data_IF_670605277795
#
_entry.id   IF_670605277795
#
_cell.length_a   1.000
_cell.length_b   1.000
_cell.length_c   1.000
_cell.angle_alpha   90.00
_cell.angle_beta   90.00
_cell.angle_gamma   90.00
#
_symmetry.space_group_name_H-M   'P 1'
#
loop_
_entity.id
_entity.type
_entity.pdbx_description
1 polymer ?
#
# COMPACT_ATOMS: atom_id res chain seq x y z
N UNK A 1 -34.07 31.78 -2.07
CA UNK A 1 -33.14 32.47 -2.20
C UNK A 1 -31.55 31.54 -2.78
N UNK A 2 -31.65 31.93 -4.10
CA UNK A 2 -30.28 31.29 -4.92
C UNK A 2 -29.09 31.23 -4.36
N UNK A 3 -28.39 30.09 -3.63
CA UNK A 3 -27.34 30.09 -3.34
C UNK A 3 -26.81 30.28 -4.47
N UNK A 4 -25.02 31.19 -4.42
CA UNK A 4 -24.20 31.05 -5.17
C UNK A 4 -22.60 30.56 -4.95
N UNK A 5 -23.75 29.55 -3.71
CA UNK A 5 -22.46 28.48 -3.89
C UNK A 5 -21.59 27.72 -5.19
N UNK A 6 -20.52 27.39 -5.56
CA UNK A 6 -19.99 26.72 -6.59
C UNK A 6 -20.28 25.14 -6.59
N UNK A 7 -21.28 24.66 -7.18
CA UNK A 7 -21.75 23.14 -7.53
C UNK A 7 -20.73 22.79 -8.13
N UNK A 8 -19.45 23.08 -7.98
CA UNK A 8 -18.44 21.87 -9.07
C UNK A 8 -17.46 23.03 -8.58
N UNK A 9 -16.38 22.10 -8.04
CA UNK A 9 -14.59 22.20 -8.07
C UNK A 9 -14.21 22.44 -9.65
N UNK A 10 -13.61 23.48 -9.86
CA UNK A 10 -12.67 22.94 -10.56
C UNK A 10 -11.73 21.99 -10.43
N UNK A 11 -11.19 21.23 -11.87
CA UNK A 11 -9.97 20.26 -11.75
C UNK A 11 -9.12 20.44 -11.21
N UNK A 12 -8.54 22.02 -11.65
CA UNK A 12 -7.09 22.23 -10.77
C UNK A 12 -7.32 22.35 -9.20
N UNK A 13 -8.43 22.88 -8.64
CA UNK A 13 -8.92 23.02 -7.13
C UNK A 13 -8.60 21.66 -6.55
N UNK A 14 -9.32 20.69 -6.92
CA UNK A 14 -9.61 19.52 -6.98
C UNK A 14 -8.01 18.56 -6.72
N UNK A 15 -7.09 19.02 -7.98
CA UNK A 15 -5.65 17.97 -7.84
C UNK A 15 -4.51 19.04 -7.03
N UNK A 16 -4.59 20.71 -6.23
CA UNK A 16 -4.28 21.29 -6.00
C UNK A 16 -4.49 20.82 -3.91
N UNK A 17 -5.70 20.68 -3.44
CA UNK A 17 -6.09 19.70 -2.74
C UNK A 17 -5.68 18.43 -2.03
N UNK A 18 -6.10 17.54 -3.56
CA UNK A 18 -5.62 16.20 -3.58
C UNK A 18 -3.97 16.19 -3.41
N UNK A 19 -3.12 16.98 -3.97
CA UNK A 19 -1.71 16.72 -3.56
C UNK A 19 -1.11 16.78 -2.19
N UNK A 20 -1.59 17.12 -1.04
CA UNK A 20 -1.37 17.21 -0.26
C UNK A 20 -0.25 15.54 0.52
N UNK A 21 0.48 15.36 1.28
CA UNK A 21 0.81 14.37 1.60
C UNK A 21 -0.33 13.46 2.57
N UNK A 22 -0.71 13.73 3.08
CA UNK A 22 -1.67 13.47 3.47
C UNK A 22 -3.18 12.66 2.76
N UNK A 23 -3.40 13.92 1.82
CA UNK A 23 -4.35 12.97 0.98
C UNK A 23 -3.73 12.20 0.01
N UNK A 24 -2.18 12.30 -0.60
CA UNK A 24 -1.83 10.91 -1.11
C UNK A 24 -1.45 9.73 -0.17
N UNK A 25 -1.40 9.75 0.94
CA UNK A 25 -1.08 8.56 1.98
C UNK A 25 -2.41 7.73 2.14
N UNK A 26 -3.48 8.88 2.58
CA UNK A 26 -4.99 8.36 2.53
C UNK A 26 -5.49 7.52 1.71
N UNK A 27 -5.38 7.99 0.34
CA UNK A 27 -5.36 7.53 -1.16
C UNK A 27 -4.55 6.16 -1.46
N UNK A 28 -3.67 6.38 -1.49
CA UNK A 28 -2.63 5.09 -1.69
C UNK A 28 -3.10 3.82 -0.54
N UNK A 29 -3.56 4.30 1.04
CA UNK A 29 -3.64 3.18 1.74
C UNK A 29 -5.00 2.51 1.36
N UNK A 30 -5.93 3.35 0.99
CA UNK A 30 -6.89 2.67 0.21
C UNK A 30 -6.76 1.91 -1.15
N UNK A 31 -5.93 2.06 -1.81
CA UNK A 31 -5.08 0.97 -2.62
C UNK A 31 -5.10 0.02 -2.47
N UNK A 32 -3.45 0.04 -1.50
CA UNK A 32 -2.94 -1.38 -1.18
C UNK A 32 -4.11 -1.90 -0.58
N UNK A 33 -5.26 -1.21 0.25
CA UNK A 33 -5.85 -2.15 0.82
C UNK A 33 -6.72 -3.26 0.20
N UNK A 34 -7.20 -2.76 -1.41
CA UNK A 34 -8.02 -2.81 -2.43
C UNK A 34 -7.12 -4.03 -2.97
N UNK A 35 -5.76 -4.00 -3.38
CA UNK A 35 -4.99 -4.65 -3.81
C UNK A 35 -4.74 -5.80 -3.07
N UNK A 36 -4.54 -5.76 -2.05
CA UNK A 36 -4.12 -6.72 -0.88
C UNK A 36 -5.29 -7.47 -0.87
N UNK A 37 -6.59 -7.60 -0.42
CA UNK A 37 -7.66 -7.85 -0.74
C UNK A 37 -8.26 -8.91 -1.87
N UNK A 38 -8.13 -8.53 -3.01
CA UNK A 38 -7.95 -8.79 -4.73
C UNK A 38 -6.92 -9.97 -4.37
N UNK A 39 -5.52 -9.96 -4.17
CA UNK A 39 -4.89 -10.94 -3.71
C UNK A 39 -4.65 -12.03 -2.69
N UNK A 40 -5.78 -11.83 -1.95
CA UNK A 40 -6.27 -13.04 -1.05
C UNK A 40 -6.30 -14.69 -1.24
N UNK A 41 -6.78 -14.84 -2.56
CA UNK A 41 -7.01 -16.06 -3.31
C UNK A 41 -5.81 -16.68 -3.76
N UNK A 42 -4.91 -15.71 -4.20
CA UNK A 42 -3.77 -15.83 -4.86
C UNK A 42 -2.62 -16.58 -3.75
N UNK A 43 -2.73 -15.77 -2.55
CA UNK A 43 -1.75 -15.86 -1.64
C UNK A 43 -2.15 -17.03 -0.84
N UNK A 44 -3.72 -17.82 -0.72
CA UNK A 44 -3.75 -18.36 0.06
C UNK A 44 -3.82 -19.75 -0.87
N UNK A 45 -3.86 -19.59 -2.05
CA UNK A 45 -3.41 -20.99 -2.96
C UNK A 45 -1.70 -21.09 -3.23
N UNK A 46 -1.03 -20.03 -2.87
CA UNK A 46 0.30 -20.25 -2.65
C UNK A 46 0.83 -20.61 -1.29
N UNK A 47 0.16 -20.48 -0.43
CA UNK A 47 -0.10 -20.71 0.84
C UNK A 47 -0.08 -22.56 0.78
N UNK A 48 -1.24 -22.50 0.46
CA UNK A 48 -1.76 -24.07 0.09
C UNK A 48 -0.81 -25.01 -0.93
N UNK A 49 -0.21 -24.83 -1.19
CA UNK A 49 0.74 -25.01 -2.41
C UNK A 49 1.94 -25.37 -1.66
N UNK A 50 2.44 -23.93 -1.24
CA UNK A 50 3.78 -24.36 -0.05
C UNK A 50 3.77 -25.12 1.08
N UNK A 51 2.46 -25.83 1.34
CA UNK A 51 1.79 -26.65 2.83
C UNK A 51 1.90 -28.03 2.28
N UNK A 52 1.28 -28.40 0.81
CA UNK A 52 1.38 -29.74 0.58
C UNK A 52 2.25 -30.93 0.44
N UNK A 53 3.80 -30.67 0.33
CA UNK A 53 4.47 -31.09 0.22
C UNK A 53 5.95 -30.73 0.09
N UNK A 54 7.15 -31.29 0.17
CA UNK A 54 8.54 -30.91 0.01
C UNK A 54 8.61 -30.40 -1.34
N UNK A 55 8.12 -31.59 -2.13
CA UNK A 55 8.24 -31.49 -3.78
C UNK A 55 7.52 -30.03 -4.45
N UNK A 56 5.81 -30.25 -4.05
CA UNK A 56 5.20 -28.69 -4.00
C UNK A 56 5.39 -27.50 -3.96
N UNK A 57 6.34 -27.75 -2.97
CA UNK A 57 7.21 -26.15 -2.12
C UNK A 57 8.11 -25.76 -3.06
N UNK A 58 9.43 -27.00 -3.41
CA UNK A 58 10.26 -26.71 -4.23
C UNK A 58 9.62 -26.41 -5.92
N UNK A 59 8.40 -26.70 -6.76
CA UNK A 59 7.74 -27.03 -7.61
C UNK A 59 7.32 -25.20 -7.74
N UNK A 60 6.57 -24.68 -6.39
CA UNK A 60 6.12 -23.32 -6.07
C UNK A 60 7.29 -22.67 -6.42
N UNK A 61 8.53 -22.62 -5.63
CA UNK A 61 9.31 -21.56 -5.62
C UNK A 61 10.33 -21.42 -6.82
N UNK A 62 9.91 -22.33 -7.74
CA UNK A 62 10.82 -22.19 -9.11
C UNK A 62 9.55 -21.92 -10.17
N UNK A 63 8.72 -22.60 -10.44
CA UNK A 63 7.73 -22.05 -11.46
C UNK A 63 6.41 -21.02 -11.06
N UNK A 64 6.12 -20.60 -9.75
CA UNK A 64 5.67 -19.25 -9.56
C UNK A 64 6.07 -18.07 -8.97
N UNK A 65 7.23 -18.43 -8.01
CA UNK A 65 8.17 -17.64 -7.03
C UNK A 65 9.18 -16.84 -8.55
N UNK A 66 9.97 -17.74 -9.27
CA UNK A 66 10.84 -18.01 -9.88
C UNK A 66 10.63 -17.40 -11.68
N UNK A 67 9.00 -16.99 -11.66
CA UNK A 67 8.56 -16.74 -12.87
C UNK A 67 8.58 -15.51 -12.71
N UNK A 68 8.18 -14.55 -13.88
CA UNK A 68 8.56 -13.02 -14.26
C UNK A 68 6.89 -12.48 -13.68
N UNK A 69 5.96 -13.14 -13.79
CA UNK A 69 4.45 -12.86 -13.60
C UNK A 69 4.59 -13.44 -12.12
N UNK A 70 5.10 -14.39 -11.43
CA UNK A 70 4.25 -15.13 -10.24
C UNK A 70 5.33 -14.20 -9.17
N UNK A 71 6.79 -13.81 -9.58
CA UNK A 71 7.88 -12.82 -8.90
C UNK A 71 6.80 -11.34 -8.94
N UNK A 72 6.51 -10.94 -10.04
CA UNK A 72 5.57 -9.70 -9.94
C UNK A 72 4.75 -9.59 -8.58
N UNK A 73 3.49 -10.37 -9.32
CA UNK A 73 2.23 -10.81 -8.17
C UNK A 73 2.91 -10.48 -6.77
N UNK A 74 3.94 -11.65 -6.35
CA UNK A 74 4.04 -11.09 -4.76
C UNK A 74 5.05 -9.83 -4.91
N UNK A 75 5.77 -9.54 -5.31
CA UNK A 75 5.88 -8.47 -5.06
C UNK A 75 4.89 -6.65 -5.20
N UNK A 76 3.32 -6.98 -5.74
CA UNK A 76 2.76 -5.96 -5.71
C UNK A 76 1.94 -6.77 -4.29
N UNK A 77 1.85 -7.49 -4.09
CA UNK A 77 1.52 -8.24 -3.12
C UNK A 77 2.26 -7.88 -1.81
N UNK A 78 3.57 -7.49 -1.49
CA UNK A 78 4.27 -7.66 -0.79
C UNK A 78 4.33 -6.07 -0.66
N UNK A 79 4.80 -5.24 -1.14
CA UNK A 79 4.67 -3.67 -1.25
C UNK A 79 3.22 -3.07 -1.00
N UNK A 80 2.50 -3.70 -1.11
CA UNK A 80 0.70 -3.18 -0.91
C UNK A 80 0.42 -3.31 0.65
N UNK A 81 1.51 -4.96 0.98
CA UNK A 81 0.97 -5.03 2.34
C UNK A 81 1.99 -4.46 3.40
N UNK A 82 3.33 -3.87 2.83
CA UNK A 82 3.92 -2.77 3.38
C UNK A 82 3.50 -1.30 3.74
N UNK A 83 2.97 -1.36 2.36
CA UNK A 83 2.30 0.41 2.74
C UNK A 83 0.90 0.14 3.45
N UNK A 84 0.31 -0.58 3.43
CA UNK A 84 -0.61 -0.89 4.05
C UNK A 84 -0.58 -0.45 5.54
N UNK A 85 0.28 -1.62 5.79
CA UNK A 85 0.89 -1.82 7.17
C UNK A 85 1.65 -0.16 8.10
N UNK A 86 2.48 0.13 7.13
CA UNK A 86 2.85 1.90 7.41
C UNK A 86 1.87 2.69 7.53
N UNK A 87 0.90 2.89 6.60
CA UNK A 87 0.00 3.87 6.49
C UNK A 87 -1.22 3.70 7.56
N UNK A 88 -1.56 2.18 7.82
CA UNK A 88 -2.71 1.76 8.86
C UNK A 88 -1.63 2.04 10.38
N UNK A 89 -0.61 1.94 10.52
CA UNK A 89 -0.09 1.74 11.99
C UNK A 89 0.36 3.74 11.77
N UNK A 90 0.02 4.38 10.97
CA UNK A 90 -0.03 5.68 11.01
C UNK A 90 -1.05 6.31 11.77
N UNK A 91 -2.09 5.15 11.05
CA UNK A 91 -3.40 6.05 11.66
C UNK A 91 -3.60 5.98 12.98
N UNK A 92 -3.57 4.26 13.12
CA UNK A 92 -3.55 3.86 14.47
C UNK A 92 -2.86 4.91 15.54
N UNK A 93 -1.71 5.81 15.19
CA UNK A 93 -0.44 6.25 16.22
C UNK A 93 -1.62 7.70 16.09
N UNK A 94 -2.59 8.61 15.59
CA UNK A 94 -3.19 9.51 14.88
C UNK A 94 -4.09 9.61 15.90
N UNK A 95 -4.95 8.33 15.86
CA UNK A 95 -6.05 7.89 16.96
C UNK A 95 -5.95 8.01 18.58
N UNK A 96 -4.89 8.39 18.83
CA UNK A 96 -4.40 8.57 20.43
C UNK A 96 -4.03 10.21 20.69
N UNK A 97 -4.30 10.72 19.30
CA UNK A 97 -4.36 11.81 19.82
C UNK A 97 -2.58 12.82 18.88
N UNK A 98 -1.97 12.09 18.72
CA UNK A 98 -0.57 11.91 18.00
C UNK A 98 -0.49 12.77 16.87
N UNK A 99 0.23 14.02 16.98
CA UNK A 99 0.31 14.95 15.12
C UNK A 99 -1.17 15.49 14.54
N UNK A 100 -2.30 15.78 15.65
CA UNK A 100 -3.60 16.14 15.16
C UNK A 100 -3.61 17.77 14.62
N UNK A 101 -2.32 18.50 14.61
CA UNK A 101 -2.23 20.04 14.28
C UNK A 101 -1.93 19.51 12.67
N UNK A 102 -2.09 20.51 11.73
CA UNK A 102 -2.19 20.15 10.22
C UNK A 102 -0.90 20.20 9.73
N UNK A 103 0.16 20.73 10.23
CA UNK A 103 1.94 20.39 10.18
C UNK A 103 2.05 19.12 10.55
N UNK A 104 1.87 18.83 11.89
CA UNK A 104 1.93 17.21 12.06
C UNK A 104 1.20 15.94 11.64
N UNK A 105 0.07 16.37 10.61
CA UNK A 105 -0.56 15.37 10.31
C UNK A 105 0.40 15.24 8.89
N UNK A 106 0.81 16.50 8.30
CA UNK A 106 2.10 16.69 7.16
C UNK A 106 2.76 16.08 6.93
N UNK A 107 3.59 16.39 8.39
CA UNK A 107 4.20 15.69 8.72
C UNK A 107 4.60 14.10 8.72
N UNK A 108 3.46 13.33 9.83
CA UNK A 108 3.24 11.63 9.56
C UNK A 108 3.07 11.46 8.34
N UNK A 109 2.26 11.88 7.93
CA UNK A 109 1.70 11.38 5.97
C UNK A 109 3.03 11.53 5.53
N UNK A 110 4.54 12.43 5.58
CA UNK A 110 5.25 12.28 4.42
C UNK A 110 6.19 11.14 4.74
N UNK A 111 6.61 10.75 6.39
CA UNK A 111 7.21 10.10 7.15
C UNK A 111 6.64 8.57 6.49
N UNK A 112 5.65 8.52 6.79
CA UNK A 112 5.00 7.17 6.45
C UNK A 112 5.17 6.75 4.78
N UNK A 113 5.29 7.80 3.54
CA UNK A 113 5.26 7.23 2.79
C UNK A 113 6.65 7.10 2.62
N UNK A 114 7.60 8.14 2.99
CA UNK A 114 9.17 7.90 3.03
C UNK A 114 9.62 6.26 3.68
N UNK A 115 8.86 6.06 4.79
CA UNK A 115 9.68 4.65 5.49
C UNK A 115 9.01 3.55 5.00
N UNK A 116 7.43 3.61 3.83
CA UNK A 116 7.07 2.51 3.11
C UNK A 116 8.06 2.23 1.89
N UNK A 117 8.29 3.72 0.93
CA UNK A 117 9.16 3.99 0.37
C UNK A 117 10.10 2.91 0.28
N UNK A 118 11.07 3.06 1.37
CA UNK A 118 12.63 2.42 1.87
C UNK A 118 12.01 1.18 1.85
N UNK A 119 10.95 0.89 2.47
CA UNK A 119 10.80 -0.54 2.70
C UNK A 119 10.58 -1.53 2.01
N UNK A 120 9.75 -1.25 0.67
CA UNK A 120 9.85 -1.53 -0.47
C UNK A 120 10.84 -1.79 -1.29
N UNK A 121 11.82 -0.43 -1.40
CA UNK A 121 12.40 -0.68 -2.13
C UNK A 121 13.86 -2.04 -2.01
N UNK A 122 14.00 -2.03 -0.44
CA UNK A 122 14.52 -2.91 1.07
C UNK A 122 13.94 -4.72 -0.13
N UNK A 123 12.14 -4.59 0.02
CA UNK A 123 11.60 -5.65 -0.36
C UNK A 123 12.03 -6.18 -1.93
N UNK A 124 12.11 -5.15 -2.64
CA UNK A 124 12.48 -5.34 -3.90
C UNK A 124 13.54 -5.78 -4.29
N UNK A 125 14.75 -4.85 -3.51
CA UNK A 125 16.62 -5.80 -3.44
C UNK A 125 16.51 -7.09 -2.94
N UNK A 126 15.72 -7.61 -1.93
CA UNK A 126 15.64 -8.76 -1.47
C UNK A 126 15.48 -9.63 -2.65
N UNK A 127 14.24 -9.45 -3.49
CA UNK A 127 13.96 -10.46 -4.60
C UNK A 127 14.53 -10.30 -5.31
N UNK A 128 15.49 -9.69 -5.76
CA UNK A 128 16.11 -9.76 -7.03
C UNK A 128 17.82 -9.81 -6.67
N UNK A 129 18.61 -9.90 -5.73
CA UNK A 129 19.27 -9.84 -5.30
C UNK A 129 19.88 -11.61 -4.82
#
# INVERSE_FOLDING_TARGET
VKSNRPVNLSLSTVLAVNSSPVAIASILHRISGVVIFLLIPVLLYVLQQSLASEAAFAAMKTDILGGLVGGFLVFVALAGLIFHLVAGIKHLIQDFGVAESLQGGRLFASLAIVVAGILILCALAWMVL
#
